data_IF_303342476815
#
_entry.id   IF_303342476815
#
_cell.length_a   1.000
_cell.length_b   1.000
_cell.length_c   1.000
_cell.angle_alpha   90.00
_cell.angle_beta   90.00
_cell.angle_gamma   90.00
#
_symmetry.space_group_name_H-M   'P 1'
#
loop_
_entity.id
_entity.type
_entity.pdbx_description
1 polymer ?
#
# COMPACT_ATOMS: atom_id res chain seq x y z
N UNK A 1 -11.28 2.25 8.25
CA UNK A 1 -10.94 3.59 7.84
C UNK A 1 -9.65 3.33 6.80
N UNK A 2 -9.13 1.85 6.83
CA UNK A 2 -7.55 2.40 5.95
C UNK A 2 -7.60 1.64 4.39
N UNK A 3 -9.04 1.58 4.08
CA UNK A 3 -9.29 1.22 2.94
C UNK A 3 -8.70 -0.32 2.59
N UNK A 4 -8.89 -0.99 3.76
CA UNK A 4 -8.54 -2.61 3.70
C UNK A 4 -9.98 -3.58 3.75
N UNK A 5 -9.92 -4.88 3.27
CA UNK A 5 -10.52 -5.62 3.32
C UNK A 5 -10.57 -6.52 4.54
N UNK A 6 -11.49 -6.73 5.58
CA UNK A 6 -11.30 -7.14 6.87
C UNK A 6 -11.29 -8.98 6.20
N UNK A 7 -11.95 -9.53 5.32
CA UNK A 7 -11.33 -11.17 4.94
C UNK A 7 -10.63 -11.55 4.68
N UNK A 8 -9.59 -10.65 4.25
CA UNK A 8 -8.65 -11.06 4.11
C UNK A 8 -7.39 -11.39 5.33
N UNK A 9 -7.34 -10.78 6.24
CA UNK A 9 -7.34 -11.19 7.79
C UNK A 9 -7.85 -11.74 8.39
N UNK A 10 -8.53 -12.58 7.78
CA UNK A 10 -9.34 -14.21 8.57
C UNK A 10 -10.56 -13.26 9.55
N UNK A 11 -10.98 -12.50 9.22
CA UNK A 11 -12.03 -11.38 9.90
C UNK A 11 -13.33 -12.19 10.82
N UNK A 12 -13.34 -13.08 9.57
CA UNK A 12 -14.85 -13.73 10.25
C UNK A 12 -14.64 -15.06 10.94
N UNK A 13 -13.41 -15.56 10.58
CA UNK A 13 -12.99 -16.82 11.57
C UNK A 13 -13.06 -16.10 13.21
N UNK A 14 -11.60 -14.97 13.22
CA UNK A 14 -11.55 -14.40 14.78
C UNK A 14 -12.85 -13.84 15.24
N UNK A 15 -13.52 -13.12 14.65
CA UNK A 15 -14.76 -12.38 15.18
C UNK A 15 -15.48 -14.20 15.81
N UNK A 16 -15.66 -15.14 15.21
CA UNK A 16 -16.40 -16.55 15.71
C UNK A 16 -15.93 -16.89 16.89
N UNK A 17 -14.58 -17.19 16.68
CA UNK A 17 -13.56 -17.64 17.72
C UNK A 17 -13.04 -16.87 19.06
N UNK A 18 -13.23 -15.46 19.08
CA UNK A 18 -12.90 -14.70 20.12
C UNK A 18 -14.02 -13.95 21.51
N UNK A 19 -14.82 -15.18 21.37
CA UNK A 19 -16.07 -14.44 21.83
C UNK A 19 -16.33 -15.45 22.69
N UNK A 20 -15.99 -17.00 23.12
CA UNK A 20 -16.36 -17.74 23.48
C UNK A 20 -14.84 -18.41 24.22
N UNK A 21 -14.84 -18.51 25.53
CA UNK A 21 -13.22 -18.90 26.37
C UNK A 21 -13.57 -20.34 25.76
N UNK A 22 -12.32 -20.95 24.74
CA UNK A 22 -11.47 -21.89 23.97
C UNK A 22 -10.91 -22.26 24.95
N UNK A 23 -11.25 -23.90 25.41
CA UNK A 23 -10.84 -24.22 26.62
C UNK A 23 -9.91 -25.38 25.71
N UNK A 24 -10.18 -26.26 24.72
CA UNK A 24 -9.50 -26.59 23.88
C UNK A 24 -8.11 -26.16 23.37
N UNK A 25 -6.87 -26.73 23.92
CA UNK A 25 -5.30 -26.43 23.23
C UNK A 25 -5.26 -26.06 21.61
N UNK A 26 -5.65 -27.52 20.90
CA UNK A 26 -5.63 -27.36 19.45
C UNK A 26 -6.39 -25.93 18.87
N UNK A 27 -7.91 -25.68 19.06
CA UNK A 27 -7.91 -24.72 19.11
C UNK A 27 -7.58 -23.28 18.98
N UNK A 28 -7.09 -23.10 20.50
CA UNK A 28 -6.10 -22.12 20.85
C UNK A 28 -4.85 -21.71 19.99
N UNK A 29 -4.56 -22.80 19.71
CA UNK A 29 -3.56 -22.44 18.61
C UNK A 29 -3.66 -21.95 17.46
N UNK A 30 -4.80 -22.88 16.24
CA UNK A 30 -5.10 -22.10 15.78
C UNK A 30 -5.59 -20.53 15.71
N UNK A 31 -6.50 -20.43 16.74
CA UNK A 31 -6.69 -18.81 16.74
C UNK A 31 -5.24 -17.95 16.92
N UNK A 32 -4.44 -18.10 17.75
CA UNK A 32 -3.33 -17.57 18.29
C UNK A 32 -2.80 -17.19 16.59
N UNK A 33 -2.75 -18.46 15.57
CA UNK A 33 -1.89 -18.41 14.49
C UNK A 33 -2.16 -17.57 13.16
N UNK A 34 -4.24 -17.58 13.89
CA UNK A 34 -4.41 -16.69 12.93
C UNK A 34 -4.49 -15.60 12.80
N UNK A 35 -4.36 -15.11 14.62
CA UNK A 35 -4.33 -13.67 14.61
C UNK A 35 -3.05 -13.25 14.18
N UNK A 36 -1.82 -13.63 14.14
CA UNK A 36 -0.38 -13.87 14.42
C UNK A 36 -0.36 -13.82 12.58
N UNK A 37 -1.18 -14.04 11.75
CA UNK A 37 -0.96 -14.03 10.14
C UNK A 37 -1.84 -12.63 9.61
N UNK A 38 -3.33 -12.51 10.44
CA UNK A 38 -3.78 -11.06 10.20
C UNK A 38 -2.91 -10.28 11.06
N UNK A 39 -2.27 -10.26 11.79
CA UNK A 39 -1.73 -8.68 12.13
C UNK A 39 -0.35 -8.57 11.44
N UNK A 40 0.33 -9.60 11.26
CA UNK A 40 1.55 -9.12 9.97
C UNK A 40 1.05 -8.68 8.62
N UNK A 41 -0.16 -9.69 8.15
CA UNK A 41 -0.57 -8.99 6.61
C UNK A 41 -0.95 -7.69 6.88
N UNK A 42 -1.90 -7.48 8.04
CA UNK A 42 -2.47 -6.52 8.06
C UNK A 42 -1.51 -5.29 8.44
N UNK A 43 -0.40 -5.37 8.83
CA UNK A 43 0.92 -4.19 9.05
C UNK A 43 1.33 -4.10 7.41
N UNK A 44 1.45 -5.27 6.92
CA UNK A 44 2.09 -5.70 5.88
C UNK A 44 1.29 -4.47 4.65
N UNK A 45 0.51 -4.61 4.75
CA UNK A 45 -0.74 -3.94 3.85
C UNK A 45 -0.99 -2.16 3.97
N UNK A 46 -0.84 -2.40 5.49
CA UNK A 46 -0.98 -1.16 5.16
C UNK A 46 0.48 0.22 5.38
N UNK A 47 1.37 -1.00 4.93
CA UNK A 47 3.64 -0.58 4.63
C UNK A 47 3.24 -0.29 3.46
N UNK A 48 3.75 -1.66 2.95
CA UNK A 48 3.64 -2.09 1.24
C UNK A 48 2.59 -1.87 0.52
N UNK A 49 1.62 -1.79 0.55
CA UNK A 49 0.10 -1.74 0.26
C UNK A 49 0.07 -3.27 -0.39
N UNK A 50 -0.92 -3.57 -1.03
CA UNK A 50 -1.05 -5.17 -1.57
C UNK A 50 -0.77 -5.10 -3.07
N UNK A 51 -0.06 -5.97 -3.41
CA UNK A 51 -0.14 -6.25 -5.04
C UNK A 51 -1.30 -7.18 -5.78
N UNK A 52 -2.30 -6.06 -6.25
CA UNK A 52 -3.37 -7.04 -6.51
C UNK A 52 -3.29 -6.78 -8.41
N UNK A 53 -2.23 -6.38 -8.86
CA UNK A 53 -2.17 -5.65 -9.98
C UNK A 53 -1.43 -6.23 -11.11
N UNK A 54 -1.71 -7.20 -11.95
CA UNK A 54 -0.59 -7.73 -12.66
C UNK A 54 -0.03 -7.37 -13.96
N UNK A 55 -0.40 -6.07 -14.14
CA UNK A 55 -0.39 -4.94 -15.06
C UNK A 55 0.93 -3.76 -15.58
N UNK A 56 1.54 -3.89 -13.54
CA UNK A 56 2.98 -3.18 -12.97
C UNK A 56 4.39 -4.14 -12.89
N UNK A 57 5.13 -4.85 -13.70
CA UNK A 57 5.65 -5.54 -13.12
C UNK A 57 6.22 -4.66 -12.34
N UNK A 58 6.27 -4.85 -11.16
CA UNK A 58 7.58 -3.98 -9.72
C UNK A 58 8.67 -5.30 -9.98
N UNK A 59 8.62 -6.38 -10.34
CA UNK A 59 9.90 -7.53 -9.93
C UNK A 59 11.18 -7.35 -9.30
N UNK A 60 11.77 -6.23 -10.46
CA UNK A 60 13.33 -5.59 -10.15
C UNK A 60 13.46 -4.76 -9.14
N UNK A 61 12.37 -4.51 -8.39
CA UNK A 61 12.51 -3.52 -7.66
C UNK A 61 12.01 -4.05 -6.35
N UNK A 62 10.96 -4.95 -6.42
CA UNK A 62 10.47 -5.67 -5.13
C UNK A 62 11.27 -6.37 -4.71
N UNK A 63 12.20 -7.24 -5.07
CA UNK A 63 12.64 -8.77 -4.51
C UNK A 63 14.08 -7.98 -3.28
N UNK A 64 14.82 -6.79 -3.71
CA UNK A 64 15.86 -6.55 -2.78
C UNK A 64 15.36 -5.38 -1.77
N UNK A 65 14.39 -5.77 -1.65
CA UNK A 65 13.75 -4.80 -0.41
C UNK A 65 12.71 -5.86 0.58
N UNK A 66 12.14 -6.85 -0.23
CA UNK A 66 11.14 -7.24 0.68
C UNK A 66 11.36 -8.43 2.30
N UNK A 67 13.10 -8.38 1.99
CA UNK A 67 13.59 -9.17 3.29
C UNK A 67 13.30 -8.13 4.28
N UNK A 68 14.31 -7.14 3.64
CA UNK A 68 14.42 -5.93 4.80
C UNK A 68 13.02 -5.63 5.55
N UNK A 69 12.36 -5.17 4.84
CA UNK A 69 10.97 -4.70 5.01
C UNK A 69 10.45 -5.60 5.65
N UNK A 70 10.35 -7.37 5.96
CA UNK A 70 9.26 -8.17 6.25
C UNK A 70 10.24 -8.37 7.66
N UNK A 71 11.49 -8.39 8.21
CA UNK A 71 12.18 -8.17 9.11
C UNK A 71 12.22 -6.69 9.94
N UNK A 72 11.46 -5.66 9.36
CA UNK A 72 11.53 -4.06 10.00
C UNK A 72 9.92 -4.51 10.38
N UNK A 73 9.08 -5.37 9.70
CA UNK A 73 7.45 -5.83 10.39
C UNK A 73 7.10 -6.43 11.27
N UNK A 74 8.00 -7.40 11.35
CA UNK A 74 8.24 -8.70 12.55
C UNK A 74 8.71 -7.79 13.55
N UNK A 75 10.11 -6.84 13.66
CA UNK A 75 10.22 -6.29 14.95
C UNK A 75 9.70 -5.98 15.70
N UNK A 76 8.21 -5.04 14.53
CA UNK A 76 6.91 -4.01 14.71
C UNK A 76 6.07 -4.97 15.37
N UNK A 77 5.74 -6.14 14.75
CA UNK A 77 4.78 -7.01 15.50
C UNK A 77 5.25 -7.07 16.92
N UNK A 78 6.29 -7.72 16.72
CA UNK A 78 6.69 -8.58 18.31
C UNK A 78 6.85 -7.51 19.48
N UNK A 79 6.71 -5.94 19.19
CA UNK A 79 7.07 -5.02 20.43
C UNK A 79 5.56 -4.54 20.20
N UNK A 80 4.44 -4.89 19.56
CA UNK A 80 3.39 -5.14 19.79
C UNK A 80 2.77 -6.15 20.83
N UNK A 81 2.47 -5.85 22.22
CA UNK A 81 2.00 -7.23 22.71
C UNK A 81 0.39 -6.55 23.22
N UNK A 82 0.05 -5.51 22.91
CA UNK A 82 -1.40 -5.75 23.25
C UNK A 82 -2.33 -4.68 21.59
N UNK A 83 -3.82 -4.82 21.92
CA UNK A 83 -4.59 -4.40 20.75
C UNK A 83 -3.97 -2.97 20.42
N UNK A 84 -3.80 -1.70 21.34
CA UNK A 84 -3.49 -0.50 21.52
C UNK A 84 -2.76 -0.28 20.89
N UNK A 85 -1.18 -1.11 21.25
CA UNK A 85 0.05 -0.75 20.68
C UNK A 85 -0.18 -1.38 19.33
N UNK A 86 -0.48 -2.28 18.79
CA UNK A 86 -0.60 -2.76 17.08
C UNK A 86 -1.46 -1.63 16.68
N UNK A 87 -2.53 -0.63 17.05
CA UNK A 87 -3.15 0.49 16.35
C UNK A 87 -2.33 1.23 16.69
N UNK A 88 -1.31 1.74 17.22
CA UNK A 88 -0.13 2.99 16.98
C UNK A 88 1.08 2.30 15.86
N UNK A 89 1.27 0.78 16.06
CA UNK A 89 2.28 0.78 14.95
C UNK A 89 1.86 0.89 13.51
N UNK A 90 0.65 0.41 13.69
CA UNK A 90 -0.38 0.21 12.14
C UNK A 90 -0.54 1.94 11.82
N UNK A 91 -0.63 2.49 12.46
CA UNK A 91 -0.96 4.24 12.52
C UNK A 91 0.40 4.80 11.86
N UNK A 92 1.87 4.60 12.67
CA UNK A 92 3.02 4.48 12.22
C UNK A 92 3.68 4.47 10.96
N UNK A 93 3.08 3.47 10.54
CA UNK A 93 3.44 2.63 8.88
C UNK A 93 2.53 3.25 8.28
N UNK A 94 1.41 4.29 8.55
CA UNK A 94 0.76 4.51 7.34
C UNK A 94 1.27 5.60 6.93
N UNK A 95 1.48 5.90 5.49
CA UNK A 95 1.92 7.34 5.04
C UNK A 95 0.92 8.90 5.71
N UNK A 96 1.56 9.55 6.18
CA UNK A 96 1.17 10.62 6.61
C UNK A 96 0.95 11.82 5.58
N UNK A 97 1.59 12.09 4.59
CA UNK A 97 1.53 13.53 3.86
C UNK A 97 -0.06 13.92 3.80
N UNK A 98 0.07 15.26 2.82
CA UNK A 98 -1.64 15.65 2.82
C UNK A 98 -2.03 14.64 2.06
N UNK A 99 -1.37 14.25 0.55
CA UNK A 99 -2.41 13.66 -0.43
C UNK A 99 -2.92 12.72 0.05
N UNK A 100 -1.71 11.21 0.73
CA UNK A 100 -2.77 10.07 1.19
C UNK A 100 -3.74 10.65 2.09
N UNK A 101 -3.43 11.84 2.98
CA UNK A 101 -4.61 12.22 4.52
C UNK A 101 -6.41 12.49 3.46
N UNK A 102 -5.98 13.05 2.17
CA UNK A 102 -6.90 13.59 1.11
C UNK A 102 -7.77 12.24 0.48
N UNK A 103 -7.28 11.03 0.55
CA UNK A 103 -7.61 10.15 -0.12
C UNK A 103 -8.03 9.51 0.88
N UNK A 104 -7.75 9.50 2.18
CA UNK A 104 -8.24 8.89 2.91
C UNK A 104 -9.54 9.03 3.97
N UNK A 105 -9.34 10.62 3.67
CA UNK A 105 -11.13 11.44 3.48
C UNK A 105 -12.13 11.53 2.58
N UNK A 106 -11.59 11.05 1.27
CA UNK A 106 -12.35 10.94 0.33
C UNK A 106 -12.83 9.19 0.28
N UNK A 107 -12.21 8.60 0.50
CA UNK A 107 -12.16 7.19 0.97
C UNK A 107 -13.82 7.22 1.80
N UNK A 108 -13.83 7.66 3.29
CA UNK A 108 -14.97 7.84 4.19
C UNK A 108 -16.27 8.75 3.31
N UNK A 109 -15.98 9.45 2.95
CA UNK A 109 -16.75 10.30 2.29
C UNK A 109 -17.63 9.52 1.52
N UNK A 110 -17.24 8.77 0.92
CA UNK A 110 -17.97 7.88 -0.58
C UNK A 110 -18.03 6.56 -0.14
N UNK A 111 -17.87 6.51 0.86
CA UNK A 111 -18.48 5.22 1.76
C UNK A 111 -19.48 5.48 2.36
N UNK A 112 -19.87 6.48 3.02
CA UNK A 112 -20.78 7.24 3.50
C UNK A 112 -22.23 7.52 2.70
N UNK A 113 -21.15 7.94 1.75
CA UNK A 113 -22.60 7.88 0.24
C UNK A 113 -22.58 6.91 -0.55
N UNK A 114 -22.55 5.54 -0.07
CA UNK A 114 -22.70 3.99 -0.71
C UNK A 114 -22.27 3.85 -2.51
N UNK A 115 -20.83 4.79 -2.85
CA UNK A 115 -20.66 5.05 -3.93
C UNK A 115 -19.43 4.17 -4.21
N UNK A 116 -20.03 2.80 -4.37
CA UNK A 116 -19.16 1.68 -4.29
C UNK A 116 -17.80 1.38 -5.56
N UNK A 117 -18.18 2.28 -6.77
CA UNK A 117 -16.91 2.52 -7.65
C UNK A 117 -15.76 3.08 -7.45
N UNK A 118 -16.75 4.42 -6.83
CA UNK A 118 -15.82 5.39 -6.01
C UNK A 118 -14.90 4.47 -5.01
N UNK A 119 -15.30 3.96 -4.28
CA UNK A 119 -14.96 3.41 -2.74
C UNK A 119 -13.76 2.18 -3.17
N UNK A 120 -13.94 1.76 -4.58
CA UNK A 120 -12.70 0.63 -5.02
C UNK A 120 -12.05 1.29 -5.58
N UNK A 121 -11.87 2.27 -6.62
CA UNK A 121 -11.09 3.32 -7.14
C UNK A 121 -9.95 4.06 -6.39
N UNK A 122 -10.73 4.33 -5.41
CA UNK A 122 -9.55 5.09 -3.75
C UNK A 122 -9.27 4.01 -3.14
N UNK A 123 -9.62 2.92 -2.81
CA UNK A 123 -8.95 1.93 -2.46
C UNK A 123 -7.70 1.56 -3.45
N UNK A 124 -7.82 1.41 -4.24
CA UNK A 124 -6.52 1.32 -5.20
C UNK A 124 -5.49 1.97 -5.35
N UNK A 125 -6.31 3.61 -5.30
CA UNK A 125 -5.30 4.66 -5.38
C UNK A 125 -4.56 4.53 -3.75
N UNK A 126 -4.97 4.56 -2.77
CA UNK A 126 -4.45 4.08 -1.73
C UNK A 126 -3.41 3.13 -1.12
N UNK A 127 -3.44 2.07 -2.04
CA UNK A 127 -2.76 0.84 -2.04
C UNK A 127 -1.47 1.68 -2.75
N UNK A 128 -1.84 1.70 -3.75
CA UNK A 128 -0.66 2.31 -5.00
C UNK A 128 0.14 3.05 -3.93
N UNK A 129 -0.13 4.24 -3.56
CA UNK A 129 0.77 5.42 -2.95
C UNK A 129 1.36 4.55 -1.87
N UNK A 130 0.36 3.41 -0.96
CA UNK A 130 1.34 2.87 -0.02
C UNK A 130 2.75 2.33 -0.41
N UNK A 131 2.34 1.28 -1.47
CA UNK A 131 3.39 0.82 -2.41
C UNK A 131 4.67 1.53 -2.96
N UNK A 132 3.97 2.56 -3.73
CA UNK A 132 5.05 3.74 -3.86
C UNK A 132 6.00 4.05 -2.65
N UNK A 133 5.58 4.77 -1.76
CA UNK A 133 5.89 5.57 -0.73
C UNK A 133 6.21 4.43 0.50
N UNK A 134 6.90 3.66 0.42
CA UNK A 134 7.39 2.46 1.35
C UNK A 134 8.66 2.01 0.89
N UNK A 135 9.09 2.35 -0.29
CA UNK A 135 10.33 2.42 -0.68
C UNK A 135 11.68 3.34 -0.53
N UNK A 136 11.09 4.63 -0.13
CA UNK A 136 11.96 5.78 0.66
C UNK A 136 13.17 6.13 0.00
N UNK A 137 12.67 6.21 -1.66
CA UNK A 137 13.86 6.65 -2.62
C UNK A 137 14.28 7.96 -2.24
N UNK A 138 15.53 8.41 -2.08
CA UNK A 138 16.00 9.99 -2.19
C UNK A 138 15.06 10.20 -3.44
N UNK A 139 15.38 9.75 -4.38
CA UNK A 139 15.45 10.32 -5.91
C UNK A 139 14.28 9.44 -6.67
N UNK A 140 12.82 10.54 -6.84
CA UNK A 140 11.89 9.65 -7.88
C UNK A 140 10.88 10.17 -7.99
N UNK A 141 11.06 9.32 -9.60
CA UNK A 141 10.53 9.90 -10.91
C UNK A 141 8.78 9.09 -11.00
N UNK A 142 8.05 9.99 -10.50
CA UNK A 142 6.46 9.45 -10.73
C UNK A 142 5.75 9.74 -12.33
N UNK A 143 5.36 8.66 -13.04
CA UNK A 143 4.91 9.38 -14.28
C UNK A 143 3.14 8.80 -13.85
N UNK A 144 2.68 9.94 -13.70
CA UNK A 144 0.78 9.43 -13.66
C UNK A 144 0.29 9.99 -15.21
N UNK A 145 0.31 8.77 -16.05
CA UNK A 145 -0.45 8.74 -17.26
C UNK A 145 -1.82 9.14 -17.47
N UNK A 146 -2.82 8.95 -16.11
CA UNK A 146 -4.29 9.16 -16.06
C UNK A 146 -4.19 10.78 -16.17
N UNK A 147 -3.09 11.55 -15.44
CA UNK A 147 -3.14 13.00 -15.36
C UNK A 147 -2.26 13.67 -16.29
N UNK A 148 -1.54 13.07 -17.40
CA UNK A 148 -0.54 13.53 -18.07
C UNK A 148 0.27 14.48 -17.56
N UNK A 149 0.94 13.81 -16.17
CA UNK A 149 1.91 14.90 -15.37
C UNK A 149 3.10 13.77 -15.06
N UNK A 150 4.35 14.41 -14.98
CA UNK A 150 5.69 13.80 -14.36
C UNK A 150 5.80 14.63 -12.83
N UNK A 151 6.30 13.84 -11.74
CA UNK A 151 7.18 14.62 -11.31
C UNK A 151 8.11 14.21 -11.09
N UNK A 152 9.53 14.65 -10.33
CA UNK A 152 10.55 14.63 -9.87
C UNK A 152 10.69 14.95 -8.53
N UNK A 153 10.96 13.90 -7.64
CA UNK A 153 10.72 13.80 -6.06
C UNK A 153 12.37 13.48 -5.14
N UNK A 154 12.52 14.27 -4.55
CA UNK A 154 14.05 14.48 -3.68
C UNK A 154 13.25 14.24 -2.32
N UNK A 155 13.47 12.91 -1.53
CA UNK A 155 12.98 12.92 -0.14
C UNK A 155 11.43 12.95 -0.22
N UNK A 156 10.60 12.54 -0.83
CA UNK A 156 9.44 12.78 -1.06
C UNK A 156 9.03 13.96 -1.22
N UNK A 157 9.73 15.28 -1.29
CA UNK A 157 9.21 16.32 -1.74
C UNK A 157 9.06 16.80 -3.30
N UNK A 158 8.12 17.32 -3.80
CA UNK A 158 8.24 17.30 -5.50
C UNK A 158 9.04 18.66 -5.86
N UNK A 159 10.41 18.36 -6.63
CA UNK A 159 10.99 19.27 -7.22
C UNK A 159 11.03 19.82 -8.30
N UNK A 160 10.44 18.78 -8.83
CA UNK A 160 9.70 19.47 -10.32
C UNK A 160 8.54 18.78 -10.93
N UNK A 161 7.69 19.43 -11.59
CA UNK A 161 6.84 18.93 -12.04
C UNK A 161 6.46 19.37 -13.53
N UNK A 162 6.20 18.84 -14.80
CA UNK A 162 5.58 19.14 -15.94
C UNK A 162 4.48 18.09 -16.32
N UNK A 163 4.37 18.54 -17.81
CA UNK A 163 3.20 18.07 -18.38
C UNK A 163 3.63 17.07 -19.49
N UNK A 164 3.12 15.91 -19.46
CA UNK A 164 3.98 14.71 -20.66
C UNK A 164 2.77 14.73 -21.72
N UNK A 165 3.33 13.89 -22.61
CA UNK A 165 2.52 12.98 -23.53
C UNK A 165 2.09 11.99 -23.45
N UNK A 166 0.82 11.34 -22.77
CA UNK A 166 0.40 10.17 -23.10
C UNK A 166 -0.03 9.47 -24.33
N UNK A 167 0.51 7.96 -24.56
CA UNK A 167 -0.34 7.15 -25.49
C UNK A 167 -1.63 7.63 -25.57
N UNK A 168 -2.41 7.42 -26.98
CA UNK A 168 -3.65 7.18 -27.44
C UNK A 168 -4.16 5.89 -27.10
N UNK A 169 -5.67 5.62 -26.55
CA UNK A 169 -6.47 4.64 -25.86
C UNK A 169 -5.93 3.44 -27.05
N UNK A 170 -5.64 3.65 -28.66
CA UNK A 170 -4.89 2.50 -29.32
C UNK A 170 -4.02 2.10 -29.06
N UNK A 171 -3.11 3.10 -28.47
CA UNK A 171 -1.36 2.69 -28.71
C UNK A 171 -1.16 3.40 -27.23
N UNK A 172 -1.75 2.63 -25.95
CA UNK A 172 -1.50 3.12 -24.69
C UNK A 172 0.07 2.93 -24.35
N UNK A 173 0.11 4.28 -23.74
CA UNK A 173 1.60 4.56 -22.86
C UNK A 173 1.74 2.65 -22.12
N UNK A 174 3.07 2.16 -21.85
CA UNK A 174 3.33 0.93 -21.16
C UNK A 174 3.43 1.26 -19.85
N UNK A 175 2.87 0.24 -18.86
CA UNK A 175 2.74 0.72 -17.19
C UNK A 175 4.25 -0.29 -17.00
N UNK A 176 5.18 0.84 -16.42
CA UNK A 176 6.40 0.10 -15.57
C UNK A 176 6.63 0.83 -14.07
N UNK A 177 7.57 -0.23 -13.82
CA UNK A 177 8.72 0.53 -12.52
C UNK A 177 9.93 0.19 -13.05
N UNK A 178 11.40 1.07 -13.61
CA UNK A 178 12.74 0.80 -13.96
C UNK A 178 13.37 1.86 -13.15
N UNK A 179 14.78 1.77 -13.09
CA UNK A 179 16.13 2.34 -12.39
C UNK A 179 15.86 3.37 -13.98
N UNK A 180 16.28 4.47 -13.62
CA UNK A 180 16.63 5.47 -14.51
C UNK A 180 17.73 6.05 -14.66
N UNK A 181 18.63 5.18 -15.26
CA UNK A 181 20.36 5.33 -16.01
C UNK A 181 20.45 6.84 -16.77
N UNK A 182 19.71 7.35 -17.49
CA UNK A 182 19.84 8.43 -18.13
C UNK A 182 18.80 8.94 -18.66
N UNK A 183 18.77 10.44 -18.83
CA UNK A 183 18.08 11.31 -19.48
C UNK A 183 18.60 11.80 -21.03
N UNK A 184 18.07 11.61 -21.69
CA UNK A 184 18.28 12.21 -23.03
C UNK A 184 17.07 13.47 -23.35
N UNK A 185 18.40 14.33 -23.62
CA UNK A 185 17.50 15.64 -24.14
C UNK A 185 17.32 16.00 -25.95
N UNK A 186 16.44 16.21 -26.06
CA UNK A 186 16.39 16.21 -27.55
C UNK A 186 16.72 15.45 -28.70
N UNK A 187 15.83 13.95 -28.01
CA UNK A 187 15.70 12.71 -28.81
C UNK A 187 15.50 12.74 -29.65
N UNK A 188 15.74 12.34 -31.20
CA UNK A 188 15.89 12.00 -32.61
C UNK A 188 14.81 11.16 -32.44
N UNK A 189 13.46 11.31 -33.34
CA UNK A 189 12.51 10.49 -33.45
C UNK A 189 12.09 10.06 -34.62
#
# INVERSE_FOLDING_TARGET
RKGLIGEKYHLSFLKANTSELVTDTTTQWQIERYFTDAAFSLLKDIYMGYKEQPWVSFDAVSEKFREKDNEQLLHCLLLARTASQLTVVADELEPHDSLYNTLKNEYQRFLLKNRRDSVRLIRLSMNYYRWIMHFHFDQLIVVNLAAARLWYLEKNKPVLQMKIIVGKPATASPRFAAWCDQAILYPYW
#
